data_IF_037337197531
#
_entry.id   IF_037337197531
#
_cell.length_a   1.000
_cell.length_b   1.000
_cell.length_c   1.000
_cell.angle_alpha   90.00
_cell.angle_beta   90.00
_cell.angle_gamma   90.00
#
_symmetry.space_group_name_H-M   'P 1'
#
loop_
_entity.id
_entity.type
_entity.pdbx_description
1 polymer ?
#
# COMPACT_ATOMS: atom_id res chain seq x y z
N UNK A 1 -18.57 5.80 48.56
CA UNK A 1 -18.59 4.75 47.33
C UNK A 1 -17.33 5.57 46.45
N UNK A 2 -16.42 5.67 46.35
CA UNK A 2 -14.82 5.78 45.18
C UNK A 2 -15.42 5.96 44.16
N UNK A 3 -16.07 6.56 42.98
CA UNK A 3 -16.48 6.18 41.74
C UNK A 3 -14.88 5.56 41.15
N UNK A 4 -15.35 4.62 40.32
CA UNK A 4 -14.12 4.30 39.92
C UNK A 4 -13.43 4.85 38.80
N UNK A 5 -12.15 5.59 39.05
CA UNK A 5 -11.62 6.30 37.75
C UNK A 5 -10.84 5.59 36.25
N UNK A 6 -11.62 6.17 35.40
CA UNK A 6 -10.74 5.36 34.24
C UNK A 6 -9.11 5.30 34.37
N UNK A 7 -8.81 3.86 33.90
CA UNK A 7 -7.51 3.39 34.08
C UNK A 7 -6.80 3.88 32.63
N UNK A 8 -7.61 3.93 31.49
CA UNK A 8 -6.92 4.07 30.42
C UNK A 8 -5.86 4.87 30.66
N UNK A 9 -4.56 4.46 29.65
CA UNK A 9 -3.42 5.27 29.51
C UNK A 9 -2.96 6.41 28.69
N UNK A 10 -3.73 5.49 27.59
CA UNK A 10 -4.32 6.31 26.05
C UNK A 10 -5.47 6.02 25.68
N UNK A 11 -5.87 7.44 24.62
CA UNK A 11 -6.82 7.16 24.15
C UNK A 11 -6.83 6.22 22.59
N UNK A 12 -7.21 5.64 21.81
CA UNK A 12 -7.28 4.35 20.99
C UNK A 12 -8.84 4.37 20.75
N UNK A 13 -8.49 3.96 19.32
CA UNK A 13 -10.06 3.28 18.75
C UNK A 13 -9.68 1.87 18.96
N UNK A 14 -10.45 1.33 19.73
CA UNK A 14 -10.93 -0.26 20.26
C UNK A 14 -12.45 -0.81 19.57
N UNK A 15 -12.36 -2.04 20.12
CA UNK A 15 -14.01 -3.14 20.45
C UNK A 15 -13.97 -2.78 21.60
N UNK A 16 -13.32 -2.97 22.68
CA UNK A 16 -13.74 -2.92 24.17
C UNK A 16 -14.60 -1.60 24.06
N UNK A 17 -15.42 -1.32 24.06
CA UNK A 17 -16.28 -0.68 24.52
C UNK A 17 -17.14 -0.41 25.62
N UNK A 18 -17.14 -1.52 26.75
CA UNK A 18 -17.48 -1.69 27.87
C UNK A 18 -19.00 -1.78 27.85
N UNK A 19 -19.65 -2.46 26.62
CA UNK A 19 -20.59 -2.51 26.06
C UNK A 19 -21.50 -0.80 26.15
N UNK A 20 -20.93 0.10 25.92
CA UNK A 20 -21.46 1.36 25.27
C UNK A 20 -22.20 1.47 24.38
N UNK A 21 -21.42 0.50 23.42
CA UNK A 21 -21.62 0.42 21.70
C UNK A 21 -22.09 -1.08 21.26
N UNK A 22 -22.69 -0.40 20.29
CA UNK A 22 -23.55 -2.12 19.63
C UNK A 22 -22.72 -2.89 19.59
N UNK A 23 -22.49 -4.46 19.22
CA UNK A 23 -22.07 -5.50 19.30
C UNK A 23 -21.42 -5.43 17.63
N UNK A 24 -20.09 -5.25 18.04
CA UNK A 24 -18.91 -5.73 16.23
C UNK A 24 -18.77 -3.66 15.84
N UNK A 25 -19.30 -2.64 16.18
CA UNK A 25 -18.97 -1.36 16.62
C UNK A 25 -18.09 -0.94 17.22
N UNK A 26 -16.95 -0.80 16.61
CA UNK A 26 -15.65 0.24 17.20
C UNK A 26 -16.33 1.37 17.72
N UNK A 27 -15.27 1.93 18.77
CA UNK A 27 -15.50 3.01 19.48
C UNK A 27 -13.72 3.95 19.76
N UNK A 28 -13.85 5.00 20.31
CA UNK A 28 -12.75 5.76 20.64
C UNK A 28 -12.88 5.47 22.01
N UNK A 29 -12.26 5.07 22.71
CA UNK A 29 -12.04 4.88 23.71
C UNK A 29 -11.03 5.86 24.51
N UNK A 30 -11.41 6.83 25.44
CA UNK A 30 -10.64 8.14 25.89
C UNK A 30 -9.62 7.16 27.25
N UNK A 31 -8.32 8.32 27.06
CA UNK A 31 -7.14 7.83 28.16
C UNK A 31 -8.20 8.53 29.87
N UNK A 32 -8.01 8.46 30.65
CA UNK A 32 -7.63 9.16 31.87
C UNK A 32 -7.74 10.71 31.97
N UNK A 33 -8.41 11.39 31.97
CA UNK A 33 -8.80 12.49 31.63
C UNK A 33 -9.38 13.15 30.61
N UNK A 34 -9.34 12.52 29.44
CA UNK A 34 -10.11 12.91 28.33
C UNK A 34 -11.05 12.95 28.10
N UNK A 35 -11.67 14.20 27.40
CA UNK A 35 -13.26 14.21 27.53
C UNK A 35 -13.46 14.13 25.79
N UNK A 36 -14.87 13.30 25.96
CA UNK A 36 -15.53 13.10 24.29
C UNK A 36 -16.25 14.33 24.42
N UNK A 37 -16.64 14.93 23.23
CA UNK A 37 -16.86 16.07 22.83
C UNK A 37 -18.35 15.31 22.35
N UNK A 38 -19.71 15.07 22.55
CA UNK A 38 -20.72 14.30 22.18
C UNK A 38 -21.37 15.14 21.27
N UNK A 39 -20.92 16.07 21.03
CA UNK A 39 -22.00 17.48 20.19
C UNK A 39 -22.56 17.03 18.41
N UNK A 40 -21.66 15.92 18.18
CA UNK A 40 -22.07 15.48 17.05
C UNK A 40 -22.65 14.06 16.61
N UNK A 41 -23.34 13.31 17.43
CA UNK A 41 -24.28 12.04 17.52
C UNK A 41 -23.35 10.84 18.26
N UNK A 42 -24.07 10.62 18.92
CA UNK A 42 -23.38 9.34 19.60
C UNK A 42 -23.31 9.19 21.57
N UNK A 43 -24.12 8.74 22.37
CA UNK A 43 -23.98 8.96 23.72
C UNK A 43 -22.87 9.08 24.11
N UNK A 44 -22.56 10.66 24.95
CA UNK A 44 -21.01 9.68 26.16
C UNK A 44 -21.69 9.81 26.84
N UNK A 45 -21.94 8.17 26.98
CA UNK A 45 -21.50 7.62 28.34
C UNK A 45 -20.62 7.60 29.34
N UNK A 46 -20.50 8.38 30.23
CA UNK A 46 -19.43 7.99 31.41
C UNK A 46 -19.57 6.63 32.16
N UNK A 47 -18.65 5.92 31.81
CA UNK A 47 -18.48 4.25 32.14
C UNK A 47 -19.41 3.63 33.30
N UNK A 48 -19.83 2.75 33.21
CA UNK A 48 -20.04 1.35 34.27
C UNK A 48 -19.42 1.61 35.22
N UNK A 49 -20.02 1.01 37.07
CA UNK A 49 -19.72 1.24 38.15
C UNK A 49 -18.32 0.46 38.32
N UNK A 50 -17.51 -0.16 37.47
CA UNK A 50 -16.29 -0.81 37.60
C UNK A 50 -15.11 0.08 36.89
N UNK A 51 -15.65 1.18 35.32
CA UNK A 51 -14.62 1.86 35.33
C UNK A 51 -15.22 3.18 34.48
N UNK A 52 -14.90 4.50 34.58
CA UNK A 52 -15.16 6.10 34.32
C UNK A 52 -14.66 6.16 33.41
N UNK A 53 -14.35 5.66 32.13
CA UNK A 53 -13.68 6.34 30.79
C UNK A 53 -14.73 6.30 29.88
N UNK A 54 -14.17 7.65 29.03
CA UNK A 54 -15.34 8.08 27.94
C UNK A 54 -15.47 7.31 26.86
N UNK A 55 -16.17 6.88 26.07
CA UNK A 55 -16.30 6.15 24.99
C UNK A 55 -16.94 6.92 23.88
N UNK A 56 -16.48 6.97 22.88
CA UNK A 56 -17.58 7.35 21.49
C UNK A 56 -17.45 6.59 20.82
N UNK A 57 -18.53 5.89 20.12
CA UNK A 57 -18.92 4.94 19.33
C UNK A 57 -18.75 5.48 17.98
N UNK A 58 -18.00 5.04 17.13
CA UNK A 58 -18.06 4.89 15.81
C UNK A 58 -19.36 5.29 15.53
N UNK A 59 -19.57 6.18 14.26
CA UNK A 59 -20.61 6.03 13.31
C UNK A 59 -20.33 6.34 12.03
N UNK A 60 -21.58 6.06 10.96
CA UNK A 60 -21.20 6.29 9.52
C UNK A 60 -22.53 7.29 9.26
N UNK A 61 -23.00 8.44 9.69
CA UNK A 61 -23.47 9.30 9.50
C UNK A 61 -24.48 9.74 10.00
N UNK A 62 -25.53 10.60 9.96
CA UNK A 62 -26.59 11.20 10.88
C UNK A 62 -27.94 9.55 11.17
N UNK A 63 -28.02 9.19 9.52
CA UNK A 63 -28.68 8.09 9.87
C UNK A 63 -28.54 6.76 10.89
N UNK A 64 -27.76 6.43 10.88
CA UNK A 64 -26.94 5.57 11.77
C UNK A 64 -27.63 5.29 13.09
N UNK A 65 -27.87 6.59 13.91
CA UNK A 65 -28.14 6.17 14.61
C UNK A 65 -30.16 6.16 14.83
N UNK A 66 -30.48 7.06 13.89
CA UNK A 66 -32.08 6.48 13.54
C UNK A 66 -32.98 5.31 13.67
N UNK A 67 -31.88 4.31 13.02
CA UNK A 67 -31.96 2.76 12.57
C UNK A 67 -31.77 1.95 14.59
N UNK A 68 -31.21 2.58 15.46
CA UNK A 68 -31.26 1.82 16.91
C UNK A 68 -30.23 0.58 16.94
N UNK A 69 -28.82 0.58 16.10
CA UNK A 69 -27.95 -0.51 15.53
C UNK A 69 -28.37 -1.20 15.07
N UNK A 70 -29.46 -1.20 14.42
CA UNK A 70 -30.39 -2.21 12.79
C UNK A 70 -29.17 -1.61 12.09
N UNK A 71 -28.06 -1.39 11.26
CA UNK A 71 -27.43 -0.98 10.40
C UNK A 71 -26.47 -2.01 10.60
N UNK A 72 -26.35 -3.34 9.93
CA UNK A 72 -25.04 -4.16 9.15
C UNK A 72 -24.29 -3.65 8.11
N UNK A 73 -22.78 -3.11 9.23
CA UNK A 73 -22.27 -2.81 8.09
C UNK A 73 -20.87 -3.71 7.52
N UNK A 74 -20.95 -3.61 6.12
CA UNK A 74 -20.07 -4.43 5.03
C UNK A 74 -18.59 -3.82 5.12
N UNK A 75 -18.45 -2.55 5.49
CA UNK A 75 -17.63 -1.66 5.38
C UNK A 75 -17.10 -0.64 6.19
N UNK A 76 -16.07 -0.37 7.28
CA UNK A 76 -15.77 0.59 7.98
C UNK A 76 -14.47 1.61 7.02
N UNK A 77 -15.11 3.29 7.25
CA UNK A 77 -14.00 4.04 7.07
C UNK A 77 -13.67 4.53 8.04
N UNK A 78 -12.18 5.13 7.99
CA UNK A 78 -11.59 5.70 9.12
C UNK A 78 -11.00 6.77 8.40
N UNK A 79 -11.04 7.97 9.01
CA UNK A 79 -10.01 9.44 8.29
C UNK A 79 -9.78 9.93 10.01
N UNK A 80 -8.29 9.92 9.99
CA UNK A 80 -7.66 10.12 11.08
C UNK A 80 -6.47 11.25 10.35
N UNK A 81 -6.75 13.00 11.21
CA UNK A 81 -6.21 13.72 10.66
C UNK A 81 -4.82 13.83 11.18
N UNK A 82 -3.68 14.55 10.12
CA UNK A 82 -2.81 14.64 10.27
C UNK A 82 -2.64 15.05 11.30
N UNK A 83 -1.60 14.39 12.35
CA UNK A 83 -1.00 14.64 13.55
C UNK A 83 0.39 15.79 13.04
N UNK A 84 0.67 16.41 14.92
CA UNK A 84 1.90 17.17 14.99
C UNK A 84 3.16 16.60 14.76
N UNK A 85 3.24 15.37 14.50
CA UNK A 85 4.05 14.39 14.82
C UNK A 85 4.58 14.27 13.14
N UNK A 86 5.86 15.02 12.88
CA UNK A 86 6.93 14.95 11.59
C UNK A 86 6.55 13.25 11.34
N UNK A 87 6.52 12.94 9.96
CA UNK A 87 6.57 11.86 9.60
C UNK A 87 8.50 11.96 9.23
N UNK A 88 9.36 10.91 9.38
CA UNK A 88 10.63 10.82 9.37
C UNK A 88 11.19 11.34 7.71
N UNK A 89 9.97 12.16 6.56
CA UNK A 89 10.30 12.72 5.44
C UNK A 89 9.76 14.16 5.60
N UNK A 90 8.63 14.59 6.44
CA UNK A 90 8.41 15.77 6.45
C UNK A 90 9.71 16.43 7.40
N UNK A 91 10.38 15.78 8.79
CA UNK A 91 10.97 16.41 9.67
C UNK A 91 12.62 16.69 8.70
N UNK A 92 12.83 16.28 7.29
CA UNK A 92 13.59 16.67 5.89
C UNK A 92 13.28 17.62 5.21
N UNK A 93 12.43 18.18 5.26
CA UNK A 93 11.58 18.88 3.71
C UNK A 93 12.41 20.39 4.48
N UNK A 94 12.77 21.11 3.24
CA UNK A 94 12.92 22.53 3.67
C UNK A 94 11.60 23.80 3.42
N UNK A 95 11.63 24.49 4.07
CA UNK A 95 10.38 25.44 4.06
C UNK A 95 9.29 25.84 2.90
N UNK A 96 9.85 24.80 1.84
CA UNK A 96 9.64 25.78 0.73
C UNK A 96 9.00 24.44 -0.09
N UNK A 97 9.67 23.08 0.08
CA UNK A 97 9.08 21.68 0.37
C UNK A 97 7.28 21.73 0.96
N UNK A 98 7.97 22.04 2.42
CA UNK A 98 7.02 22.11 3.12
C UNK A 98 5.73 23.01 2.89
N UNK A 99 6.30 24.11 2.50
CA UNK A 99 4.60 24.93 1.76
C UNK A 99 3.98 24.90 0.65
N UNK A 100 4.93 24.14 -0.32
CA UNK A 100 4.55 23.16 -1.38
C UNK A 100 3.17 22.04 -1.25
N UNK A 101 3.48 20.84 0.00
CA UNK A 101 3.09 20.18 0.58
C UNK A 101 1.27 20.99 0.83
N UNK A 102 1.58 22.15 1.44
CA UNK A 102 0.47 22.64 1.95
C UNK A 102 -0.49 23.20 1.21
N UNK A 103 0.07 23.70 -0.09
CA UNK A 103 -0.53 24.03 -0.91
C UNK A 103 -1.53 23.20 -1.60
N UNK A 104 -0.73 21.72 -1.62
CA UNK A 104 -1.35 20.72 -2.59
C UNK A 104 -2.55 19.95 -1.68
N UNK A 105 -2.11 19.92 -0.24
CA UNK A 105 -3.44 19.32 0.82
C UNK A 105 -4.50 19.93 0.62
N UNK A 106 -4.51 21.34 0.33
CA UNK A 106 -5.76 22.13 0.32
C UNK A 106 -6.31 22.07 -1.02
N UNK A 107 -5.96 21.51 -1.86
CA UNK A 107 -6.85 20.89 -3.25
C UNK A 107 -7.11 19.90 -3.28
N UNK A 108 -6.66 18.87 -2.14
CA UNK A 108 -7.14 17.52 -1.84
C UNK A 108 -8.86 17.50 -1.44
N UNK A 109 -9.61 17.02 -2.31
CA UNK A 109 -10.48 16.99 -2.10
C UNK A 109 -11.24 16.09 -0.18
N UNK A 110 -11.88 16.89 0.15
CA UNK A 110 -11.95 16.15 1.88
C UNK A 110 -13.43 15.20 1.62
N UNK A 111 -13.55 14.12 1.62
CA UNK A 111 -14.36 12.87 1.70
C UNK A 111 -14.90 12.65 2.76
N UNK A 112 -14.69 13.24 3.81
CA UNK A 112 -15.05 12.71 5.48
C UNK A 112 -16.36 13.35 5.49
N UNK A 113 -17.25 14.04 4.34
CA UNK A 113 -18.22 14.23 4.05
C UNK A 113 -19.34 13.21 3.16
N UNK A 114 -18.69 12.27 2.37
CA UNK A 114 -18.77 10.99 1.58
C UNK A 114 -18.92 9.76 2.77
N UNK A 115 -18.17 9.49 3.45
CA UNK A 115 -17.94 8.81 5.06
C UNK A 115 -18.12 9.67 6.31
N UNK A 116 -19.29 9.79 6.66
CA UNK A 116 -19.46 10.81 7.89
C UNK A 116 -18.91 10.03 9.01
N UNK A 117 -18.13 10.09 9.46
CA UNK A 117 -17.28 9.49 10.58
C UNK A 117 -16.91 10.88 11.39
N UNK A 118 -18.07 11.00 12.03
CA UNK A 118 -17.53 12.17 12.71
C UNK A 118 -16.49 11.95 14.35
N UNK A 119 -16.50 10.49 14.47
CA UNK A 119 -14.99 10.08 15.43
C UNK A 119 -13.97 10.15 14.47
N UNK A 120 -13.91 11.44 13.81
CA UNK A 120 -12.24 11.70 12.66
C UNK A 120 -10.90 12.41 14.06
N UNK A 121 -11.08 11.58 15.52
CA UNK A 121 -10.52 12.30 16.25
C UNK A 121 -9.46 11.54 16.20
N UNK A 122 -8.41 12.21 16.56
CA UNK A 122 -6.66 12.22 16.63
C UNK A 122 -6.48 10.48 17.52
N UNK A 123 -6.82 9.62 17.29
CA UNK A 123 -6.11 8.43 17.62
C UNK A 123 -4.71 8.18 17.04
N UNK A 124 -3.65 8.11 17.34
CA UNK A 124 -2.73 7.43 17.39
C UNK A 124 -2.58 6.17 17.89
N UNK A 125 -3.68 5.68 18.82
CA UNK A 125 -3.91 4.23 19.17
C UNK A 125 -4.42 3.35 18.95
N UNK A 126 -4.48 2.03 18.31
CA UNK A 126 -5.35 0.91 17.35
C UNK A 126 -5.10 -0.07 17.97
N UNK A 127 -6.12 -0.49 19.24
CA UNK A 127 -6.28 -1.83 19.76
C UNK A 127 -6.50 -2.91 18.65
N UNK A 128 -6.60 -4.10 19.16
CA UNK A 128 -7.35 -5.04 18.23
C UNK A 128 -8.77 -4.75 18.09
N UNK A 129 -8.89 -5.44 17.18
CA UNK A 129 -10.90 -4.61 16.19
C UNK A 129 -11.15 -6.42 15.91
N UNK A 130 -12.55 -6.06 16.60
CA UNK A 130 -13.45 -7.33 16.12
C UNK A 130 -14.79 -6.97 15.09
N UNK A 131 -14.90 -7.13 13.62
CA UNK A 131 -15.86 -6.44 13.05
C UNK A 131 -16.79 -7.79 13.27
N UNK A 132 -18.47 -7.43 12.98
CA UNK A 132 -19.14 -8.35 12.72
C UNK A 132 -18.94 -9.43 11.61
N UNK A 133 -19.31 -10.73 11.30
CA UNK A 133 -19.19 -11.01 10.24
C UNK A 133 -19.51 -10.73 8.55
N UNK A 134 -20.66 -9.69 8.64
CA UNK A 134 -20.76 -9.22 7.41
C UNK A 134 -20.06 -8.15 6.95
N UNK A 135 -19.29 -7.94 7.97
CA UNK A 135 -18.20 -6.65 7.57
C UNK A 135 -17.04 -7.25 6.47
N UNK A 136 -16.91 -6.81 5.12
CA UNK A 136 -15.94 -7.35 4.31
C UNK A 136 -14.91 -6.18 3.65
N UNK A 137 -14.92 -5.10 4.64
CA UNK A 137 -13.95 -4.10 3.97
C UNK A 137 -13.86 -3.14 5.42
N UNK A 138 -12.14 -2.79 5.30
CA UNK A 138 -12.05 -1.52 6.51
C UNK A 138 -10.88 -0.40 5.97
N UNK A 139 -10.83 0.36 5.84
CA UNK A 139 -10.38 1.56 5.22
C UNK A 139 -9.77 2.80 6.49
N UNK A 140 -8.25 2.63 6.63
CA UNK A 140 -7.95 3.72 7.34
C UNK A 140 -6.79 4.62 6.70
N UNK A 141 -7.39 5.87 6.64
CA UNK A 141 -6.98 7.11 6.27
C UNK A 141 -6.39 8.35 6.70
N UNK A 142 -4.83 8.56 6.44
CA UNK A 142 -3.64 9.77 6.80
C UNK A 142 -4.50 10.95 6.25
N UNK A 143 -5.70 11.78 7.03
CA UNK A 143 -6.08 13.17 6.56
C UNK A 143 -7.55 12.85 6.31
N UNK A 144 -7.88 13.82 5.42
CA UNK A 144 -9.58 14.14 4.75
C UNK A 144 -9.58 13.08 3.31
N UNK A 145 -8.24 12.11 2.64
CA UNK A 145 -8.50 11.76 0.88
C UNK A 145 -7.81 10.76 1.35
N UNK A 146 -8.04 9.71 0.58
CA UNK A 146 -7.63 8.89 0.17
C UNK A 146 -6.49 9.13 -0.84
N UNK A 147 -6.41 10.38 -1.08
CA UNK A 147 -5.14 10.88 -1.86
C UNK A 147 -4.98 11.28 -1.26
N UNK A 148 -3.04 12.05 -1.16
CA UNK A 148 -2.51 12.47 -0.46
C UNK A 148 -1.25 12.70 -1.01
N UNK A 149 -0.03 14.01 -0.15
CA UNK A 149 0.99 13.97 -0.74
C UNK A 149 2.01 13.25 -0.34
N UNK A 150 2.97 12.12 -0.94
CA UNK A 150 3.82 11.13 -0.76
C UNK A 150 4.45 12.25 0.21
N UNK A 151 5.10 11.24 1.22
CA UNK A 151 5.22 11.62 2.69
C UNK A 151 4.75 12.20 4.30
N UNK A 152 3.65 12.76 3.53
CA UNK A 152 2.73 13.53 4.49
C UNK A 152 1.64 12.14 4.91
N UNK A 153 1.93 11.85 6.23
CA UNK A 153 1.00 10.78 6.69
C UNK A 153 0.50 10.90 8.15
N UNK A 154 -0.18 10.51 8.79
CA UNK A 154 -0.63 10.27 9.82
C UNK A 154 -0.07 9.27 10.69
N UNK A 155 0.46 9.40 11.84
CA UNK A 155 1.22 7.96 12.64
C UNK A 155 -0.08 7.37 13.54
N UNK A 156 0.33 6.08 13.46
CA UNK A 156 -0.45 5.58 13.99
C UNK A 156 0.12 3.93 14.59
N UNK A 157 -0.18 3.58 15.64
CA UNK A 157 0.60 2.34 16.71
C UNK A 157 -0.69 1.17 16.65
N UNK A 158 -0.31 0.13 15.76
CA UNK A 158 -1.04 -0.43 15.58
C UNK A 158 -0.83 -1.56 16.63
N UNK A 159 -1.52 -2.26 17.45
CA UNK A 159 -1.69 -3.57 18.19
C UNK A 159 -0.82 -4.52 16.80
N UNK A 160 -0.38 -5.72 17.57
CA UNK A 160 0.12 -6.80 16.54
C UNK A 160 -1.21 -7.30 16.43
N UNK A 161 -1.90 -7.96 17.08
CA UNK A 161 -3.52 -8.35 16.48
C UNK A 161 -4.20 -7.54 15.63
N UNK A 162 -3.87 -6.21 15.11
CA UNK A 162 -4.74 -5.07 14.88
C UNK A 162 -6.22 -5.79 14.44
N UNK A 163 -6.41 -6.82 13.39
CA UNK A 163 -6.65 -7.13 12.34
C UNK A 163 -6.59 -8.77 11.89
N UNK A 164 -6.13 -9.15 12.66
CA UNK A 164 -5.54 -10.58 12.57
C UNK A 164 -6.85 -11.41 12.54
N UNK A 165 -7.82 -11.49 13.61
CA UNK A 165 -9.75 -12.03 13.40
C UNK A 165 -9.78 -11.93 13.04
N UNK A 166 -10.13 -11.09 12.06
CA UNK A 166 -11.34 -10.46 10.61
C UNK A 166 -11.19 -11.23 9.94
N UNK A 167 -11.34 -12.67 9.95
CA UNK A 167 -11.02 -13.18 8.64
C UNK A 167 -12.33 -13.40 7.54
N UNK A 168 -13.06 -12.65 8.00
CA UNK A 168 -13.81 -12.45 7.01
C UNK A 168 -13.74 -11.03 5.93
N UNK A 169 -12.58 -10.00 6.13
CA UNK A 169 -11.91 -9.16 5.28
C UNK A 169 -12.03 -9.51 4.37
N UNK A 170 -12.58 -8.86 3.32
CA UNK A 170 -12.07 -8.77 1.30
C UNK A 170 -11.10 -7.94 1.20
N UNK A 171 -11.44 -6.45 1.81
CA UNK A 171 -10.94 -5.40 1.16
C UNK A 171 -9.89 -4.73 2.46
N UNK A 172 -8.76 -4.71 2.89
CA UNK A 172 -8.34 -3.40 3.59
C UNK A 172 -7.61 -2.88 2.65
N UNK A 173 -7.80 -1.43 3.46
CA UNK A 173 -7.19 -0.32 2.78
C UNK A 173 -6.26 0.54 3.73
N UNK A 174 -5.24 1.09 3.55
CA UNK A 174 -4.36 1.90 4.18
C UNK A 174 -3.79 2.79 3.23
N UNK A 175 -4.19 4.11 3.55
CA UNK A 175 -3.62 4.96 2.93
C UNK A 175 -3.12 6.06 3.60
N UNK A 176 -1.74 6.97 3.95
CA UNK A 176 -1.47 8.18 3.98
C UNK A 176 -0.81 7.81 5.73
N UNK A 177 -0.49 6.70 6.07
CA UNK A 177 -0.41 6.39 7.26
C UNK A 177 1.08 5.93 7.31
N UNK A 178 1.95 6.13 8.48
CA UNK A 178 2.77 6.26 9.37
C UNK A 178 2.72 5.23 10.13
N UNK A 179 3.47 4.25 10.55
CA UNK A 179 3.88 3.29 11.68
C UNK A 179 5.02 3.30 12.84
N UNK A 180 4.55 2.97 14.07
CA UNK A 180 5.64 3.19 15.14
C UNK A 180 7.08 1.84 14.70
N UNK A 181 5.91 0.78 13.66
CA UNK A 181 6.74 -0.85 13.65
C UNK A 181 6.83 -0.70 12.11
N UNK A 182 7.49 0.13 11.24
CA UNK A 182 7.68 -0.28 9.98
C UNK A 182 8.09 -1.87 8.96
N UNK A 183 7.41 -2.42 8.63
CA UNK A 183 6.60 -2.67 8.54
C UNK A 183 5.42 -3.44 9.65
N UNK A 184 3.99 -2.93 9.78
CA UNK A 184 3.39 -3.73 10.80
C UNK A 184 3.47 -5.74 10.12
N UNK A 185 3.67 -6.38 11.17
CA UNK A 185 3.99 -8.00 11.05
C UNK A 185 2.85 -8.38 11.30
N UNK A 186 2.25 -9.51 11.45
CA UNK A 186 1.45 -10.55 11.61
C UNK A 186 0.15 -9.73 12.10
N UNK A 187 -0.33 -9.02 11.55
CA UNK A 187 -1.41 -7.84 11.72
C UNK A 187 -2.61 -8.13 10.99
N UNK A 188 -2.34 -8.73 10.13
CA UNK A 188 -3.45 -9.09 9.05
C UNK A 188 -4.39 -10.03 8.68
N UNK A 189 -5.14 -10.78 8.26
CA UNK A 189 -6.29 -11.91 8.14
C UNK A 189 -5.62 -11.85 6.70
N UNK A 190 -5.40 -13.54 6.42
CA UNK A 190 -4.87 -13.66 5.38
C UNK A 190 -5.64 -14.64 3.68
N UNK A 191 -7.04 -15.07 4.68
CA UNK A 191 -7.45 -16.42 4.22
C UNK A 191 -8.62 -16.07 2.85
N UNK A 192 -9.48 -14.43 3.41
CA UNK A 192 -9.91 -14.29 2.32
C UNK A 192 -9.76 -12.71 1.62
N UNK A 193 -8.63 -11.98 1.25
CA UNK A 193 -8.20 -10.98 1.59
C UNK A 193 -7.77 -11.16 -0.09
N UNK A 194 -9.30 -10.72 -0.81
CA UNK A 194 -9.62 -10.24 -2.17
C UNK A 194 -8.51 -8.78 -2.70
N UNK A 195 -8.71 -7.68 -2.25
CA UNK A 195 -7.76 -6.46 -2.22
C UNK A 195 -7.29 -5.87 -1.08
N UNK A 196 -5.65 -5.93 -1.25
CA UNK A 196 -5.14 -4.99 -0.15
C UNK A 196 -4.23 -4.08 -0.31
N UNK A 197 -4.60 -3.14 -0.01
CA UNK A 197 -3.83 -1.14 -0.83
C UNK A 197 -3.27 -1.09 0.92
N UNK A 198 -2.00 -0.60 0.70
CA UNK A 198 -1.21 0.28 1.75
C UNK A 198 -0.36 1.15 0.60
N UNK A 199 -0.60 2.46 0.35
CA UNK A 199 -0.60 3.65 -0.42
C UNK A 199 0.13 4.58 0.28
N UNK A 200 1.37 5.22 0.10
CA UNK A 200 1.85 6.42 1.00
C UNK A 200 1.90 6.00 2.44
N UNK A 201 2.63 4.89 2.41
CA UNK A 201 2.51 4.73 4.04
C UNK A 201 4.23 4.08 4.65
N UNK A 202 4.75 4.90 3.71
CA UNK A 202 6.39 5.11 3.96
C UNK A 202 7.39 3.47 4.05
N UNK A 203 6.45 2.53 3.53
CA UNK A 203 7.29 1.27 3.34
C UNK A 203 8.67 1.44 2.92
N UNK A 204 9.44 0.64 3.44
CA UNK A 204 10.47 -0.27 2.44
C UNK A 204 10.88 -1.09 2.68
N UNK A 205 9.77 -2.43 2.87
CA UNK A 205 9.89 -3.67 2.68
C UNK A 205 8.57 -4.03 3.28
N UNK A 206 7.88 -5.30 2.26
CA UNK A 206 6.75 -5.64 2.66
C UNK A 206 6.04 -6.20 3.89
N UNK A 207 4.99 -5.83 3.99
CA UNK A 207 4.75 -7.11 5.54
C UNK A 207 4.34 -8.87 5.15
N UNK A 208 4.76 -9.60 6.52
CA UNK A 208 4.94 -10.46 5.77
C UNK A 208 3.39 -11.36 5.87
N UNK A 209 2.51 -11.14 6.39
CA UNK A 209 1.17 -11.51 5.86
C UNK A 209 0.76 -11.83 4.72
N UNK A 210 1.71 -11.06 3.41
CA UNK A 210 1.66 -10.95 2.11
C UNK A 210 1.88 -12.43 1.73
N UNK A 211 2.86 -12.83 2.01
CA UNK A 211 3.18 -14.37 1.38
C UNK A 211 2.12 -15.51 1.56
N UNK A 212 1.11 -14.97 3.04
CA UNK A 212 0.05 -15.91 2.92
C UNK A 212 -1.10 -15.84 2.48
N UNK A 213 -1.48 -14.72 1.78
CA UNK A 213 -2.78 -13.99 0.82
C UNK A 213 -3.20 -14.64 0.16
N UNK A 214 -2.78 -15.70 -0.13
CA UNK A 214 -3.28 -16.31 -1.36
C UNK A 214 -4.82 -16.27 -2.18
N UNK A 215 -5.53 -15.39 -1.56
CA UNK A 215 -6.97 -14.93 -2.38
C UNK A 215 -6.85 -13.38 -3.06
N UNK A 216 -5.45 -13.00 -3.27
CA UNK A 216 -5.62 -11.72 -3.62
C UNK A 216 -5.61 -11.81 -4.92
N UNK A 217 -6.69 -10.45 -5.42
CA UNK A 217 -6.58 -10.28 -6.60
C UNK A 217 -6.07 -8.64 -6.90
N UNK A 218 -5.54 -8.16 -6.27
CA UNK A 218 -6.05 -6.61 -6.58
C UNK A 218 -5.01 -6.45 -5.44
N UNK A 219 -3.66 -5.71 -5.56
CA UNK A 219 -2.82 -5.14 -4.79
C UNK A 219 -2.11 -3.46 -5.27
N UNK A 220 -2.49 -2.84 -4.20
CA UNK A 220 -1.59 -1.61 -4.50
C UNK A 220 -1.07 -0.79 -3.23
N UNK A 221 0.43 -0.72 -3.82
CA UNK A 221 1.84 -0.56 -2.96
C UNK A 221 2.18 1.02 -3.54
N UNK A 222 1.62 1.74 -4.13
CA UNK A 222 2.00 2.67 -4.65
C UNK A 222 2.31 3.93 -3.71
N UNK A 223 3.20 4.81 -3.90
CA UNK A 223 4.16 6.04 -3.55
C UNK A 223 4.74 5.45 -2.19
N UNK A 224 4.90 4.41 -1.96
CA UNK A 224 5.73 4.16 -0.88
C UNK A 224 7.20 3.86 -1.54
N UNK A 225 8.24 3.49 -0.78
CA UNK A 225 10.24 3.71 -1.00
C UNK A 225 10.48 2.30 -1.16
N UNK A 226 10.08 1.00 -1.54
CA UNK A 226 10.26 -0.32 -2.36
C UNK A 226 11.20 -0.46 -3.14
N UNK A 227 12.27 -0.94 -2.86
CA UNK A 227 13.74 -1.02 -3.42
C UNK A 227 13.45 -2.36 -4.85
N UNK A 228 12.71 -3.04 -3.74
CA UNK A 228 12.99 -4.48 -4.54
C UNK A 228 11.84 -4.86 -4.86
N UNK A 229 11.29 -5.78 -5.50
CA UNK A 229 9.96 -6.46 -6.12
C UNK A 229 9.51 -7.31 -5.25
N UNK A 230 8.19 -7.70 -4.76
CA UNK A 230 7.82 -8.52 -3.82
C UNK A 230 7.51 -10.53 -4.18
N UNK A 231 9.07 -10.73 -4.49
CA UNK A 231 9.16 -12.20 -4.98
C UNK A 231 8.44 -13.08 -4.24
N UNK A 232 8.49 -13.10 -2.89
CA UNK A 232 7.67 -13.87 -1.79
C UNK A 232 6.03 -13.91 -2.32
N UNK A 233 5.78 -13.26 -3.16
CA UNK A 233 4.35 -12.59 -2.74
C UNK A 233 4.16 -12.12 -4.67
N UNK A 234 4.03 -13.79 -5.51
CA UNK A 234 3.62 -13.96 -6.87
C UNK A 234 2.93 -15.19 -6.58
N UNK A 235 1.32 -14.47 -6.47
CA UNK A 235 0.21 -14.95 -6.41
C UNK A 235 -0.50 -15.76 -7.55
N UNK A 236 -0.56 -17.18 -8.18
CA UNK A 236 -1.71 -16.96 -9.07
C UNK A 236 -3.04 -16.16 -9.22
N UNK A 237 -3.21 -15.89 -8.38
CA UNK A 237 -4.40 -15.58 -8.49
C UNK A 237 -4.58 -14.21 -8.53
N UNK A 238 -3.26 -12.83 -8.66
CA UNK A 238 -3.27 -11.41 -9.33
C UNK A 238 -3.93 -11.27 -10.36
N UNK A 239 -4.44 -10.37 -10.15
CA UNK A 239 -4.63 -9.42 -11.61
C UNK A 239 -4.20 -8.15 -12.13
N UNK A 240 -4.59 -7.58 -10.75
CA UNK A 240 -3.48 -6.01 -11.04
C UNK A 240 -2.67 -5.60 -9.88
N UNK A 241 -1.52 -5.40 -10.47
CA UNK A 241 -0.25 -4.68 -9.23
C UNK A 241 0.23 -3.47 -9.56
N UNK A 242 -0.24 -2.51 -8.64
CA UNK A 242 0.39 -1.02 -8.44
C UNK A 242 1.52 -0.93 -7.85
N UNK A 243 2.65 -0.77 -8.91
CA UNK A 243 4.02 -0.70 -7.47
C UNK A 243 4.41 0.73 -7.83
N UNK A 244 3.76 2.17 -8.32
CA UNK A 244 3.93 3.37 -8.99
C UNK A 244 4.70 4.29 -8.05
N UNK A 245 5.41 4.77 -8.36
CA UNK A 245 6.17 5.75 -7.35
C UNK A 245 6.54 5.02 -5.98
N UNK A 246 7.54 4.45 -6.55
CA UNK A 246 8.51 3.89 -5.74
C UNK A 246 10.12 3.99 -5.78
N UNK A 247 10.89 2.82 -5.62
CA UNK A 247 12.28 3.05 -5.73
C UNK A 247 13.14 1.59 -6.51
N UNK A 248 12.01 1.03 -7.13
CA UNK A 248 12.36 -0.05 -7.80
C UNK A 248 13.72 0.19 -8.81
N UNK A 249 14.42 -0.60 -8.84
CA UNK A 249 15.68 -1.03 -9.73
C UNK A 249 14.80 -2.26 -10.90
N UNK A 250 14.43 -3.16 -10.29
CA UNK A 250 14.12 -4.37 -10.87
C UNK A 250 12.88 -4.71 -10.96
N UNK A 251 12.30 -6.02 -11.82
CA UNK A 251 11.16 -6.55 -11.51
C UNK A 251 11.45 -8.33 -11.82
N UNK A 252 10.93 -9.21 -10.69
CA UNK A 252 11.48 -10.06 -11.30
C UNK A 252 10.29 -11.19 -10.32
N UNK A 253 9.13 -10.80 -10.70
CA UNK A 253 7.74 -12.18 -10.06
C UNK A 253 7.53 -12.48 -11.17
N UNK A 254 6.71 -13.69 -11.06
CA UNK A 254 5.75 -14.26 -12.34
C UNK A 254 4.37 -14.54 -11.80
N UNK A 255 3.90 -13.51 -12.43
CA UNK A 255 2.10 -13.27 -12.20
C UNK A 255 1.26 -13.74 -13.89
N UNK A 256 1.17 -15.16 -14.04
CA UNK A 256 0.38 -15.89 -14.54
C UNK A 256 -1.14 -14.99 -15.62
N UNK A 257 -1.90 -14.76 -14.21
CA UNK A 257 -3.19 -14.09 -14.33
C UNK A 257 -2.81 -12.22 -14.61
N UNK A 258 -1.77 -11.96 -14.18
CA UNK A 258 -1.85 -10.51 -14.46
C UNK A 258 -2.34 -9.84 -15.60
N UNK A 259 -3.17 -9.09 -15.55
CA UNK A 259 -3.92 -8.17 -16.48
C UNK A 259 -3.29 -6.60 -16.54
N UNK A 260 -3.25 -6.17 -15.39
CA UNK A 260 -2.17 -4.70 -15.02
C UNK A 260 -1.75 -4.22 -14.21
N UNK A 261 -0.87 -3.36 -14.74
CA UNK A 261 1.04 -3.76 -14.43
C UNK A 261 1.53 -2.51 -13.83
N UNK A 262 1.07 -2.02 -12.64
CA UNK A 262 1.53 -0.17 -13.09
C UNK A 262 2.96 -0.22 -11.94
N UNK A 263 4.27 0.19 -13.24
CA UNK A 263 5.59 0.36 -12.49
C UNK A 263 6.00 1.81 -12.45
N UNK A 264 5.48 2.30 -12.69
CA UNK A 264 5.90 4.18 -13.35
C UNK A 264 5.94 4.67 -11.89
N UNK A 265 7.22 5.63 -12.30
CA UNK A 265 7.65 6.42 -10.89
C UNK A 265 8.45 6.02 -10.48
N UNK A 266 9.53 4.97 -10.74
CA UNK A 266 10.59 4.05 -10.66
C UNK A 266 11.84 4.01 -10.77
N UNK A 267 13.19 3.73 -11.03
CA UNK A 267 13.74 3.39 -11.36
C UNK A 267 14.92 2.71 -12.06
N UNK A 268 13.81 2.14 -12.98
CA UNK A 268 14.27 1.27 -13.83
C UNK A 268 14.96 1.36 -15.05
N UNK A 269 15.80 1.13 -15.14
CA UNK A 269 16.70 1.06 -16.48
C UNK A 269 16.66 0.23 -17.68
N UNK A 270 16.78 -0.62 -17.18
CA UNK A 270 16.12 -1.71 -18.16
C UNK A 270 14.65 -2.74 -18.15
N UNK A 271 13.79 -3.50 -19.15
CA UNK A 271 12.71 -3.98 -19.27
C UNK A 271 12.35 -4.74 -18.74
N UNK A 272 11.88 -5.32 -17.68
CA UNK A 272 12.05 -6.47 -16.70
C UNK A 272 11.28 -7.70 -17.69
N UNK A 273 12.60 -8.81 -17.64
CA UNK A 273 11.74 -9.70 -19.30
C UNK A 273 10.94 -10.79 -19.00
N UNK A 274 9.97 -10.73 -17.38
CA UNK A 274 9.12 -11.40 -17.15
C UNK A 274 7.73 -10.78 -17.76
N UNK A 275 7.50 -9.65 -17.87
CA UNK A 275 6.50 -9.32 -18.20
C UNK A 275 6.08 -9.74 -19.73
N UNK A 276 7.07 -10.14 -21.00
CA UNK A 276 6.75 -10.61 -22.33
C UNK A 276 6.23 -12.24 -21.63
N UNK A 277 6.83 -12.78 -20.64
CA UNK A 277 5.96 -14.05 -20.29
C UNK A 277 4.06 -14.22 -19.74
N UNK A 278 4.12 -13.07 -19.52
CA UNK A 278 2.51 -12.99 -18.52
C UNK A 278 1.83 -12.50 -20.28
N UNK A 279 1.16 -14.24 -20.13
CA UNK A 279 0.07 -13.85 -21.39
C UNK A 279 -1.55 -13.19 -21.25
N UNK A 280 -1.62 -12.52 -19.99
CA UNK A 280 -3.13 -12.00 -19.91
C UNK A 280 -2.53 -10.78 -19.54
N UNK A 281 -1.11 -9.80 -19.56
CA UNK A 281 -1.30 -8.65 -19.52
C UNK A 281 -1.68 -8.11 -20.69
N UNK A 282 -2.32 -6.65 -20.49
CA UNK A 282 -3.01 -5.95 -21.02
C UNK A 282 -2.81 -4.47 -21.07
N UNK A 283 -2.75 -3.81 -19.40
CA UNK A 283 -2.06 -2.56 -19.29
C UNK A 283 -1.08 -2.32 -18.61
N UNK A 284 0.09 -2.07 -19.36
CA UNK A 284 1.23 -2.07 -18.45
C UNK A 284 2.15 0.03 -19.21
N UNK A 285 1.86 0.39 -17.84
CA UNK A 285 2.22 1.53 -17.23
C UNK A 285 4.10 1.81 -16.79
N UNK A 286 4.98 2.20 -17.86
CA UNK A 286 6.48 2.04 -17.19
C UNK A 286 7.02 3.95 -17.32
N UNK A 287 5.74 4.85 -17.27
CA UNK A 287 6.08 5.92 -17.59
C UNK A 287 7.31 6.59 -16.07
N UNK A 288 7.97 7.77 -16.21
CA UNK A 288 8.31 8.43 -15.51
C UNK A 288 9.89 6.97 -14.87
N UNK A 289 10.32 6.57 -15.39
CA UNK A 289 11.71 5.31 -15.35
C UNK A 289 12.57 6.02 -16.05
N UNK A 290 13.94 5.55 -15.71
CA UNK A 290 15.09 5.79 -16.67
C UNK A 290 15.71 5.21 -17.66
N UNK A 291 15.25 4.23 -18.18
CA UNK A 291 15.39 3.55 -19.41
C UNK A 291 16.78 3.90 -20.24
N UNK A 292 17.76 3.06 -20.27
CA UNK A 292 19.05 3.90 -21.01
C UNK A 292 19.37 2.49 -22.14
N UNK A 293 18.73 2.93 -23.25
CA UNK A 293 19.28 2.40 -24.39
C UNK A 293 19.05 0.90 -24.48
N UNK A 294 17.78 0.65 -24.15
CA UNK A 294 17.00 -0.67 -24.24
C UNK A 294 16.68 -1.29 -26.04
N UNK A 295 17.30 -2.62 -26.16
CA UNK A 295 16.97 -3.04 -27.71
C UNK A 295 15.96 -4.37 -27.25
N UNK A 296 15.41 -4.59 -28.28
CA UNK A 296 13.85 -5.66 -28.63
C UNK A 296 14.42 -6.75 -29.60
N UNK A 297 13.80 -7.81 -29.04
CA UNK A 297 13.46 -8.50 -30.18
C UNK A 297 12.27 -7.84 -30.75
N UNK A 298 11.96 -8.84 -32.15
CA UNK A 298 10.95 -8.93 -32.89
C UNK A 298 9.54 -9.02 -31.86
N UNK A 299 9.87 -10.38 -31.48
CA UNK A 299 8.39 -10.68 -31.09
C UNK A 299 8.28 -9.81 -29.41
N UNK A 300 8.93 -9.79 -28.78
CA UNK A 300 9.28 -7.87 -27.66
C UNK A 300 7.99 -6.97 -27.99
N UNK A 301 8.41 -6.89 -29.21
CA UNK A 301 8.01 -5.27 -29.85
C UNK A 301 6.39 -5.84 -30.12
N UNK A 302 6.26 -6.74 -31.19
CA UNK A 302 5.08 -7.43 -31.27
C UNK A 302 4.01 -7.45 -30.04
N UNK A 303 4.90 -8.11 -28.44
CA UNK A 303 4.10 -8.12 -27.76
C UNK A 303 3.65 -6.95 -27.19
N UNK A 304 4.32 -5.79 -27.01
CA UNK A 304 4.23 -4.38 -26.60
C UNK A 304 3.68 -3.75 -26.97
N UNK A 305 2.89 -4.02 -28.38
CA UNK A 305 1.94 -3.49 -29.43
C UNK A 305 0.98 -4.10 -29.45
N UNK A 306 0.41 -4.77 -28.82
CA UNK A 306 -0.34 -6.30 -29.02
C UNK A 306 -1.17 -5.48 -27.23
N UNK A 307 -0.44 -4.81 -26.67
CA UNK A 307 -1.04 -4.46 -25.35
C UNK A 307 -2.39 -3.19 -25.85
N UNK A 308 -3.42 -3.22 -24.73
CA UNK A 308 -4.64 -2.64 -24.85
C UNK A 308 -4.06 -1.18 -24.54
N UNK A 309 -3.55 -1.28 -23.66
CA UNK A 309 -2.32 0.26 -22.93
C UNK A 309 -1.08 -0.13 -22.66
N UNK A 310 -0.12 0.31 -23.45
CA UNK A 310 1.34 0.41 -22.75
C UNK A 310 1.68 2.31 -22.86
N UNK A 311 2.31 2.63 -21.90
CA UNK A 311 2.91 3.79 -21.71
C UNK A 311 4.20 3.57 -21.25
N UNK A 312 5.71 4.45 -21.76
CA UNK A 312 6.84 4.69 -21.61
C UNK A 312 7.17 6.00 -22.30
N UNK A 313 8.04 6.72 -21.81
CA UNK A 313 8.20 8.21 -22.36
C UNK A 313 9.32 7.77 -23.19
N UNK A 314 10.70 6.44 -22.87
CA UNK A 314 11.20 7.15 -24.08
C UNK A 314 12.08 4.99 -23.52
N UNK A 315 12.82 4.56 -24.58
CA UNK A 315 13.52 3.47 -24.87
C UNK A 315 15.48 3.81 -24.53
N UNK A 316 15.10 5.03 -24.21
CA UNK A 316 16.46 5.56 -23.85
C UNK A 316 17.24 6.03 -25.48
N UNK A 317 18.68 6.11 -25.43
CA UNK A 317 19.56 6.47 -26.65
C UNK A 317 19.06 5.48 -28.04
N UNK A 318 18.63 5.82 -28.60
CA UNK A 318 18.22 4.69 -30.39
C UNK A 318 19.44 5.02 -31.07
N UNK A 319 20.02 5.84 -30.93
CA UNK A 319 21.27 6.42 -31.78
C UNK A 319 22.59 4.93 -31.39
N UNK A 320 22.31 4.09 -31.10
CA UNK A 320 23.14 3.05 -31.10
C UNK A 320 22.68 1.95 -32.37
N UNK A 321 21.31 2.43 -33.16
CA UNK A 321 21.30 1.36 -33.86
C UNK A 321 20.35 2.43 -35.38
N UNK A 322 20.94 1.94 -36.38
CA UNK A 322 20.27 2.76 -38.12
C UNK A 322 18.78 2.85 -37.65
N UNK A 323 18.43 3.80 -38.24
CA UNK A 323 17.22 4.15 -38.30
C UNK A 323 16.12 3.20 -39.08
N UNK A 324 16.51 2.14 -39.97
CA UNK A 324 15.99 0.86 -40.47
C UNK A 324 15.68 -0.28 -39.50
N UNK A 325 16.51 -0.19 -38.44
CA UNK A 325 16.64 -1.00 -37.27
C UNK A 325 15.94 -0.40 -36.29
N UNK A 326 15.14 0.63 -35.97
CA UNK A 326 14.19 1.40 -35.07
C UNK A 326 13.06 0.76 -35.27
N UNK A 327 12.04 0.59 -34.44
CA UNK A 327 10.55 0.69 -34.58
C UNK A 327 10.11 1.41 -33.55
N UNK A 328 8.94 2.20 -33.66
CA UNK A 328 7.81 2.57 -33.07
C UNK A 328 7.05 2.18 -32.33
N UNK A 329 6.88 2.23 -31.13
CA UNK A 329 5.78 1.73 -29.97
C UNK A 329 5.23 2.83 -29.38
N UNK A 330 3.62 3.50 -29.86
CA UNK A 330 3.10 4.35 -29.34
C UNK A 330 4.16 5.45 -29.90
N UNK A 331 4.77 5.81 -30.87
CA UNK A 331 5.26 7.19 -31.21
C UNK A 331 7.23 6.85 -30.27
N UNK A 332 7.09 6.09 -29.31
CA UNK A 332 8.54 6.10 -28.90
C UNK A 332 9.16 4.81 -29.77
N UNK A 333 10.73 5.63 -30.22
CA UNK A 333 11.41 4.47 -30.97
C UNK A 333 11.99 3.45 -30.31
N UNK A 334 13.04 2.27 -30.86
CA UNK A 334 13.11 1.80 -29.63
C UNK A 334 14.08 0.57 -30.92
N UNK A 335 15.25 0.92 -30.71
CA UNK A 335 15.92 -0.20 -31.53
C UNK A 335 15.88 -1.77 -31.87
N UNK A 336 15.87 -2.10 -32.63
CA UNK A 336 15.30 -3.69 -32.50
C UNK A 336 16.78 -5.11 -33.29
N UNK A 337 16.95 -5.81 -32.50
CA UNK A 337 17.88 -6.66 -33.26
C UNK A 337 17.70 -7.93 -33.32
N UNK A 338 17.82 -8.14 -34.64
CA UNK A 338 17.68 -9.50 -35.54
C UNK A 338 18.37 -10.19 -34.58
N UNK A 339 17.24 -11.28 -33.80
CA UNK A 339 17.49 -12.69 -33.36
C UNK A 339 18.40 -13.20 -34.15
N UNK A 340 19.71 -13.21 -33.84
CA UNK A 340 20.67 -14.10 -33.96
C UNK A 340 21.18 -14.73 -32.75
N UNK A 341 20.32 -15.40 -31.96
CA UNK A 341 20.49 -16.40 -31.13
C UNK A 341 21.64 -16.74 -31.21
N UNK A 342 23.18 -16.97 -31.44
CA UNK A 342 24.20 -17.47 -31.66
C UNK A 342 25.45 -17.10 -30.73
N UNK A 343 25.68 -17.14 -29.29
CA UNK A 343 27.00 -16.78 -29.08
C UNK A 343 28.01 -16.35 -29.79
N UNK A 344 28.49 -15.12 -30.27
CA UNK A 344 30.07 -14.56 -30.47
C UNK A 344 30.55 -14.23 -29.27
N UNK A 345 31.15 -15.32 -28.81
CA UNK A 345 32.42 -15.24 -27.87
C UNK A 345 33.30 -14.65 -29.06
N UNK A 346 34.03 -13.08 -28.47
CA UNK A 346 34.83 -12.73 -28.88
C UNK A 346 36.40 -13.52 -28.78
N UNK A 347 36.50 -14.05 -28.97
CA UNK A 347 38.20 -15.05 -29.05
C UNK A 347 39.06 -13.52 -28.76
N UNK A 348 39.34 -13.14 -27.32
CA UNK A 348 40.88 -12.76 -27.37
C UNK A 348 41.97 -13.48 -26.49
N UNK A 349 42.70 -14.48 -27.23
CA UNK A 349 44.03 -15.11 -27.07
C UNK A 349 44.82 -14.06 -25.81
N UNK A 350 45.27 -14.35 -24.76
CA UNK A 350 46.39 -12.98 -24.64
C UNK A 350 47.06 -13.86 -23.05
N UNK A 351 46.98 -14.63 -22.58
CA UNK A 351 48.20 -14.80 -21.52
C UNK A 351 47.78 -14.86 -19.88
N UNK A 352 47.60 -15.74 -19.29
CA UNK A 352 48.50 -15.99 -17.88
C UNK A 352 48.25 -14.98 -17.05
N UNK A 353 48.08 -15.58 -15.74
CA UNK A 353 48.15 -16.29 -14.69
C UNK A 353 47.36 -16.42 -13.42
N UNK A 354 47.32 -17.91 -13.02
CA UNK A 354 47.08 -18.16 -11.72
C UNK A 354 46.36 -17.34 -10.52
N UNK A 355 45.13 -18.26 -10.30
CA UNK A 355 45.07 -18.61 -8.77
C UNK A 355 42.94 -19.11 -8.94
N UNK A 356 43.23 -20.38 -9.14
CA UNK A 356 41.95 -21.14 -8.59
C UNK A 356 42.38 -22.42 -7.58
N UNK A 357 42.07 -21.54 -6.25
CA UNK A 357 42.26 -22.95 -5.16
C UNK A 357 40.65 -23.39 -4.67
N UNK A 358 40.23 -24.33 -4.90
CA UNK A 358 39.27 -25.57 -5.37
C UNK A 358 39.21 -26.47 -4.29
N UNK A 359 39.24 -26.12 -2.87
CA UNK A 359 39.09 -27.44 -2.09
C UNK A 359 37.90 -27.20 -0.80
N UNK A 360 36.19 -28.03 -0.96
CA UNK A 360 36.50 -28.77 -0.23
C UNK A 360 34.81 -29.55 -1.05
N UNK A 361 34.23 -31.21 -0.87
CA UNK A 361 35.07 -32.26 -0.50
C UNK A 361 34.00 -33.53 -0.67
N UNK A 362 33.91 -34.21 -1.30
CA UNK A 362 33.08 -35.69 -1.40
C UNK A 362 32.86 -36.15 0.37
N UNK A 363 31.58 -36.81 -0.19
CA UNK A 363 30.98 -37.61 1.26
C UNK A 363 31.77 -38.60 1.23
N UNK A 364 31.45 -39.85 2.26
CA UNK A 364 30.53 -40.80 2.48
C UNK A 364 28.84 -40.46 2.81
#
# INVERSE_FOLDING_TARGET
MTEAACSRDSTALTSDCSSQCYEGRPCIAFAAGGSCNATTFGTSSSGSSADSCSFECFTNGPDDFAAQGSVAFTEYVFFIPYGSQESKWEANWTSSQASTVDSQLQTEVDETQMYPSESNLVFEDVEPLKFLEDTTAAMFVGGTSVWGVRGKVSQLKLSTEFLSSNTQLKNITMVNLGFDVDPPQSTFPTTNVESFRMSNCLLSTYPADLEFMTSVVHVDFSLNYFKDYPVKFSHDTMETLNLSTNALTACSGDFPNMTNLDLSGNTLTELPSNIFDMPKLKILNLSDNSFTGVSLTTDQVTFLQSLETFTIDTFGDVSSCSESAQVKINDVAVCTSTGNAGSSSSSSDGTSSSNVAAIVGGKP
#
